data_IF_253593274391
#
_entry.id   IF_253593274391
#
_cell.length_a   1.000
_cell.length_b   1.000
_cell.length_c   1.000
_cell.angle_alpha   90.00
_cell.angle_beta   90.00
_cell.angle_gamma   90.00
#
_symmetry.space_group_name_H-M   'P 1'
#
loop_
_entity.id
_entity.type
_entity.pdbx_description
1 polymer ?
#
# COMPACT_ATOMS: atom_id res chain seq x y z
N UNK A 1 -62.86 15.75 59.65
CA UNK A 1 -61.62 15.61 60.70
C UNK A 1 -60.74 15.28 59.46
N UNK A 2 -59.75 15.76 59.44
CA UNK A 2 -58.08 15.28 58.68
C UNK A 2 -58.16 15.58 56.80
N UNK A 3 -57.89 16.05 56.11
CA UNK A 3 -56.72 16.44 56.20
C UNK A 3 -56.07 15.60 54.76
N UNK A 4 -55.56 15.97 53.39
CA UNK A 4 -54.43 17.28 52.67
C UNK A 4 -53.79 15.69 52.16
N UNK A 5 -53.23 15.68 50.89
CA UNK A 5 -52.18 16.46 49.95
C UNK A 5 -52.63 16.35 48.76
N UNK A 6 -52.80 16.80 47.63
CA UNK A 6 -52.22 17.79 46.70
C UNK A 6 -50.82 17.64 46.67
N UNK A 7 -50.67 17.49 44.82
CA UNK A 7 -49.16 17.98 44.16
C UNK A 7 -48.13 16.90 44.21
N UNK A 8 -47.53 16.55 42.76
CA UNK A 8 -46.39 16.17 42.39
C UNK A 8 -46.26 15.64 40.78
N UNK A 9 -46.23 16.82 40.10
CA UNK A 9 -46.22 16.51 38.86
C UNK A 9 -44.22 16.73 38.86
N UNK A 10 -43.88 15.38 38.15
CA UNK A 10 -42.14 15.57 37.90
C UNK A 10 -42.38 15.93 36.44
N UNK A 11 -42.21 16.88 36.41
CA UNK A 11 -40.78 17.29 35.52
C UNK A 11 -39.45 17.01 35.32
N UNK A 12 -39.28 15.99 34.69
CA UNK A 12 -37.74 15.74 34.43
C UNK A 12 -36.95 16.75 33.36
N UNK A 13 -36.74 17.67 33.88
CA UNK A 13 -35.77 18.68 33.20
C UNK A 13 -34.30 18.05 33.01
N UNK A 14 -34.27 16.97 32.16
CA UNK A 14 -32.98 16.33 31.95
C UNK A 14 -32.21 17.36 31.01
N UNK A 15 -31.58 18.76 31.37
CA UNK A 15 -30.28 18.95 30.45
C UNK A 15 -29.51 18.74 30.30
N UNK A 16 -29.46 19.80 28.75
CA UNK A 16 -29.18 19.47 27.82
C UNK A 16 -27.57 19.11 27.92
N UNK A 17 -26.87 17.99 27.84
CA UNK A 17 -25.64 17.34 27.25
C UNK A 17 -25.52 17.50 26.35
N UNK A 18 -24.90 19.11 25.68
CA UNK A 18 -24.16 19.20 25.05
C UNK A 18 -22.67 18.46 25.10
N UNK A 19 -22.74 17.30 24.42
CA UNK A 19 -21.27 16.67 23.86
C UNK A 19 -20.74 17.50 23.35
N UNK A 20 -19.06 17.83 24.17
CA UNK A 20 -18.10 18.54 23.53
C UNK A 20 -17.96 17.80 22.01
N UNK A 21 -18.45 18.58 21.31
CA UNK A 21 -17.92 18.66 20.19
C UNK A 21 -16.59 19.07 20.51
N UNK A 22 -15.42 18.10 20.81
CA UNK A 22 -14.36 18.95 21.38
C UNK A 22 -13.80 19.45 19.26
N UNK A 23 -13.46 20.31 18.95
CA UNK A 23 -12.88 20.91 17.57
C UNK A 23 -11.94 20.27 17.37
N UNK A 24 -12.17 18.76 17.30
CA UNK A 24 -11.15 17.86 16.69
C UNK A 24 -11.05 18.48 15.07
N UNK A 25 -9.65 19.15 14.60
CA UNK A 25 -9.34 19.44 13.49
C UNK A 25 -9.55 18.77 12.10
N UNK A 26 -10.70 19.14 11.35
CA UNK A 26 -10.69 17.57 10.52
C UNK A 26 -9.48 16.80 9.88
N UNK A 27 -9.81 15.44 9.56
CA UNK A 27 -8.49 14.71 9.57
C UNK A 27 -8.05 14.71 8.25
N UNK A 28 -6.37 15.04 7.74
CA UNK A 28 -6.30 15.08 6.46
C UNK A 28 -6.34 14.25 5.41
N UNK A 29 -7.03 12.79 6.38
CA UNK A 29 -7.36 11.66 4.85
C UNK A 29 -8.05 11.05 5.96
N UNK A 30 -8.95 10.39 5.71
CA UNK A 30 -9.82 8.89 5.98
C UNK A 30 -9.34 7.78 4.89
N UNK A 31 -9.72 6.75 5.79
CA UNK A 31 -9.30 5.41 5.62
C UNK A 31 -10.62 4.04 5.83
N UNK A 32 -11.24 4.17 4.74
CA UNK A 32 -12.89 3.22 5.02
C UNK A 32 -12.82 2.12 4.29
N UNK A 33 -12.70 0.81 4.61
CA UNK A 33 -13.26 -0.35 3.66
C UNK A 33 -14.59 -1.37 5.10
N UNK A 34 -15.23 -2.00 4.21
CA UNK A 34 -16.21 -2.90 4.61
C UNK A 34 -15.69 -4.47 3.82
N UNK A 35 -15.47 -5.14 4.33
CA UNK A 35 -15.56 -7.01 4.17
C UNK A 35 -16.89 -7.15 3.50
N UNK A 36 -16.87 -7.60 2.30
CA UNK A 36 -18.17 -8.00 1.62
C UNK A 36 -18.03 -9.67 0.67
N UNK A 37 -16.63 -10.28 1.15
CA UNK A 37 -16.37 -10.90 0.55
C UNK A 37 -16.56 -12.53 1.68
N UNK A 38 -17.17 -12.18 2.48
CA UNK A 38 -17.43 -13.06 3.74
C UNK A 38 -15.64 -14.00 4.42
N UNK A 39 -14.71 -13.31 3.66
CA UNK A 39 -13.35 -13.21 4.64
C UNK A 39 -13.36 -12.82 5.43
N UNK A 40 -12.47 -13.55 6.58
CA UNK A 40 -11.60 -13.50 7.43
C UNK A 40 -10.34 -12.56 7.16
N UNK A 41 -9.73 -11.28 7.31
CA UNK A 41 -8.59 -10.77 6.72
C UNK A 41 -7.30 -10.70 8.27
N UNK A 42 -6.82 -11.98 8.43
CA UNK A 42 -6.20 -11.63 9.51
C UNK A 42 -5.04 -10.49 9.10
N UNK A 43 -4.53 -9.67 9.89
CA UNK A 43 -3.46 -8.80 9.80
C UNK A 43 -3.10 -8.86 8.54
N UNK A 44 -3.29 -7.82 7.96
CA UNK A 44 -2.94 -7.44 6.43
C UNK A 44 -2.09 -6.24 6.66
N UNK A 45 -1.36 -5.91 5.37
CA UNK A 45 -0.91 -4.51 4.82
C UNK A 45 -1.82 -4.13 3.81
N UNK A 46 -2.06 -3.07 4.00
CA UNK A 46 -3.03 -2.21 3.22
C UNK A 46 -2.04 -0.85 2.71
N UNK A 47 -2.62 -0.59 1.63
CA UNK A 47 -1.55 0.58 0.83
C UNK A 47 -2.54 1.45 0.43
N UNK A 48 -2.59 3.05 0.69
CA UNK A 48 -3.56 4.25 0.04
C UNK A 48 -3.00 5.17 -0.51
N UNK A 49 -2.90 5.59 -2.09
CA UNK A 49 -2.88 6.35 -2.30
C UNK A 49 -3.22 7.79 -1.68
N UNK A 50 -2.60 8.90 -1.54
CA UNK A 50 -3.16 10.41 -1.28
C UNK A 50 -2.20 11.60 -1.37
N UNK A 51 -3.13 12.31 -1.24
CA UNK A 51 -2.42 13.74 -1.85
C UNK A 51 -2.97 14.80 -0.84
N UNK A 52 -1.86 16.27 -1.01
CA UNK A 52 -2.32 17.31 0.10
C UNK A 52 -1.96 18.25 -0.88
N UNK A 53 -2.77 19.49 0.02
CA UNK A 53 -2.58 20.71 -0.46
C UNK A 53 -0.93 21.62 0.12
N UNK A 54 -0.21 22.45 -0.74
CA UNK A 54 1.01 22.82 -0.26
C UNK A 54 0.73 23.35 1.39
N UNK A 55 1.84 23.41 2.13
CA UNK A 55 1.78 23.45 3.36
C UNK A 55 0.55 22.36 4.07
N UNK A 56 -0.32 21.59 4.03
CA UNK A 56 -0.76 21.18 4.80
C UNK A 56 -0.74 19.61 5.92
N UNK A 57 0.40 19.18 4.83
CA UNK A 57 1.33 17.84 5.63
C UNK A 57 2.58 18.15 5.48
N UNK A 58 3.00 18.12 6.74
CA UNK A 58 4.96 17.52 6.79
C UNK A 58 4.98 17.30 7.30
N UNK A 59 6.54 15.77 6.59
CA UNK A 59 6.99 14.56 7.21
C UNK A 59 7.21 14.48 8.70
N UNK A 60 6.55 13.82 9.44
CA UNK A 60 7.38 13.64 10.92
C UNK A 60 5.93 14.39 11.50
N UNK A 61 4.83 15.22 11.33
CA UNK A 61 4.12 16.28 11.52
C UNK A 61 2.44 15.17 11.48
N UNK A 62 2.75 13.78 11.74
CA UNK A 62 1.33 13.51 11.19
C UNK A 62 1.36 11.61 12.43
N UNK A 63 0.26 11.74 12.72
CA UNK A 63 -0.07 10.18 12.54
C UNK A 63 -1.79 9.47 12.73
N UNK A 64 -1.43 8.17 12.77
CA UNK A 64 -2.22 7.40 12.04
C UNK A 64 -3.12 6.70 13.26
N UNK A 65 -4.30 6.96 13.55
CA UNK A 65 -5.61 6.55 14.52
C UNK A 65 -6.73 5.85 14.00
N UNK A 66 -7.12 5.00 14.76
CA UNK A 66 -8.28 4.50 14.24
C UNK A 66 -9.77 4.90 14.99
N UNK A 67 -10.61 4.12 14.84
CA UNK A 67 -12.05 4.76 15.28
C UNK A 67 -11.97 4.97 16.92
N UNK A 68 -11.06 3.71 17.55
CA UNK A 68 -11.13 4.36 18.65
C UNK A 68 -9.67 5.55 19.01
N UNK A 69 -9.82 6.11 18.46
CA UNK A 69 -8.40 6.98 18.21
C UNK A 69 -6.54 6.42 19.07
N UNK A 70 -7.27 4.94 18.73
CA UNK A 70 -5.52 3.82 18.95
C UNK A 70 -4.55 4.37 18.06
N UNK A 71 -3.42 4.93 18.22
CA UNK A 71 -2.65 5.17 17.01
C UNK A 71 -1.79 3.55 16.50
N UNK A 72 -1.43 4.16 15.29
CA UNK A 72 -1.04 3.03 14.76
C UNK A 72 0.34 3.39 13.78
N UNK A 73 1.58 2.54 13.69
CA UNK A 73 2.50 2.84 13.22
C UNK A 73 2.24 2.55 11.52
N UNK A 74 2.68 3.50 10.69
CA UNK A 74 2.53 3.67 9.28
C UNK A 74 3.74 3.87 8.28
N UNK A 75 3.76 3.89 7.28
CA UNK A 75 4.82 3.86 6.41
C UNK A 75 4.03 4.64 5.23
N UNK A 76 5.32 6.09 4.81
CA UNK A 76 4.96 6.86 3.35
C UNK A 76 6.30 6.18 2.55
N UNK A 77 5.87 6.01 1.02
CA UNK A 77 6.49 6.07 0.00
C UNK A 77 6.00 6.60 -0.89
N UNK A 78 7.14 6.66 -2.46
CA UNK A 78 6.57 7.19 -3.00
C UNK A 78 6.13 8.87 -3.11
N UNK A 79 6.94 9.33 -2.43
CA UNK A 79 6.67 10.78 -1.74
C UNK A 79 7.06 11.70 -3.06
N UNK A 80 6.06 12.40 -3.42
CA UNK A 80 6.61 14.15 -4.17
C UNK A 80 6.47 14.84 -2.94
N UNK A 81 7.14 16.14 -3.21
CA UNK A 81 6.84 16.95 -2.36
C UNK A 81 6.67 18.53 -2.72
N UNK A 82 6.61 19.31 -2.49
CA UNK A 82 5.60 20.68 -2.85
C UNK A 82 7.27 21.54 -2.49
N UNK A 83 7.15 22.69 -3.19
CA UNK A 83 8.32 23.36 -3.01
C UNK A 83 8.80 23.84 -1.70
N UNK A 84 7.89 23.71 -0.51
CA UNK A 84 8.14 24.40 0.54
C UNK A 84 8.38 23.08 1.65
N UNK A 85 8.50 21.90 0.92
CA UNK A 85 8.88 20.87 1.43
C UNK A 85 7.82 19.82 2.05
N UNK A 86 6.34 20.40 2.15
CA UNK A 86 4.96 19.87 2.80
C UNK A 86 5.07 18.56 1.64
N UNK A 87 4.33 17.85 1.54
CA UNK A 87 4.23 16.44 1.25
C UNK A 87 3.04 16.75 0.43
N UNK A 88 2.96 16.53 -1.11
CA UNK A 88 2.30 17.33 -2.33
C UNK A 88 1.29 15.06 -2.63
N UNK A 89 2.11 14.21 -2.62
CA UNK A 89 1.59 12.89 -3.09
C UNK A 89 2.59 12.29 -2.49
N UNK A 90 2.29 11.20 -2.19
CA UNK A 90 2.44 9.54 -2.11
C UNK A 90 1.52 8.28 -1.90
N UNK A 91 2.02 7.24 -1.14
CA UNK A 91 1.31 6.01 -0.63
C UNK A 91 1.49 5.89 0.77
N UNK A 92 0.61 5.85 1.19
CA UNK A 92 0.63 4.87 3.33
C UNK A 92 0.25 3.92 3.25
N UNK A 93 0.69 3.25 4.29
CA UNK A 93 0.87 1.89 4.56
C UNK A 93 1.12 1.78 5.89
N UNK A 94 -0.01 0.41 6.30
CA UNK A 94 0.16 0.15 7.56
C UNK A 94 -0.85 -0.97 7.55
N UNK A 95 -0.22 -1.68 8.93
CA UNK A 95 -0.99 -3.17 9.20
C UNK A 95 -2.22 -2.93 9.32
N UNK A 96 -3.46 -3.55 9.34
CA UNK A 96 -4.85 -3.82 9.92
C UNK A 96 -5.25 -5.23 9.66
N UNK A 97 -6.39 -5.35 10.53
CA UNK A 97 -7.28 -5.92 10.36
C UNK A 97 -8.75 -6.25 9.92
N UNK A 98 -9.07 -7.20 9.22
CA UNK A 98 -10.52 -6.87 8.51
C UNK A 98 -11.71 -8.32 8.90
N UNK A 99 -12.17 -8.25 9.75
CA UNK A 99 -12.75 -9.11 10.41
C UNK A 99 -14.40 -9.97 9.11
N UNK A 100 -14.78 -10.96 9.28
CA UNK A 100 -15.97 -11.43 8.07
C UNK A 100 -17.02 -10.32 8.56
N UNK A 101 -17.65 -9.73 7.66
CA UNK A 101 -18.55 -9.00 7.19
C UNK A 101 -18.11 -7.50 8.42
N UNK A 102 -17.16 -7.44 8.76
CA UNK A 102 -16.78 -6.14 9.56
C UNK A 102 -16.37 -4.71 8.33
N UNK A 103 -16.32 -4.18 9.09
CA UNK A 103 -15.29 -2.51 8.82
C UNK A 103 -14.05 -1.85 9.28
N UNK A 104 -13.43 -1.41 8.96
CA UNK A 104 -12.92 -0.39 9.46
C UNK A 104 -12.25 1.09 9.08
N UNK A 105 -12.11 1.98 10.10
CA UNK A 105 -12.12 3.59 9.51
C UNK A 105 -10.75 3.99 10.20
N UNK A 106 -9.80 4.90 9.76
CA UNK A 106 -8.55 5.13 10.05
C UNK A 106 -8.30 7.09 9.71
N UNK A 107 -7.86 7.77 10.41
CA UNK A 107 -7.48 8.60 10.38
C UNK A 107 -6.29 8.96 9.90
N UNK A 108 -5.88 10.19 9.33
CA UNK A 108 -4.84 10.84 9.27
C UNK A 108 -4.65 11.84 9.83
N UNK A 109 -4.35 12.08 10.73
CA UNK A 109 -3.97 13.31 11.66
C UNK A 109 -3.28 14.34 12.12
N UNK A 110 -3.14 15.70 12.58
CA UNK A 110 -1.98 16.26 13.04
C UNK A 110 -1.22 15.60 14.36
N UNK A 111 0.00 15.41 14.47
CA UNK A 111 0.46 14.98 15.44
C UNK A 111 1.80 14.45 14.99
N UNK A 112 2.43 13.70 16.44
CA UNK A 112 4.00 13.02 15.93
C UNK A 112 3.37 11.34 15.87
N UNK A 113 4.42 11.00 14.77
CA UNK A 113 3.98 9.09 14.73
C UNK A 113 4.56 8.30 15.13
N UNK A 114 3.62 7.01 15.58
CA UNK A 114 3.99 6.38 16.40
C UNK A 114 5.88 5.70 16.69
N UNK A 115 5.85 6.00 17.68
CA UNK A 115 7.25 5.13 17.52
C UNK A 115 7.44 3.50 16.90
N UNK A 116 7.83 3.29 16.30
CA UNK A 116 7.85 1.88 16.40
C UNK A 116 9.33 0.89 17.39
N UNK A 117 8.72 -0.06 17.66
CA UNK A 117 9.85 -0.42 18.87
C UNK A 117 10.94 -0.90 18.22
N UNK A 118 11.06 -1.71 16.76
CA UNK A 118 12.18 -2.24 16.47
C UNK A 118 12.04 -1.83 14.82
N UNK A 119 12.50 -1.02 14.52
CA UNK A 119 12.67 -0.14 12.94
C UNK A 119 13.62 -1.47 11.97
N UNK A 120 13.10 -1.74 10.96
CA UNK A 120 13.33 -2.47 9.91
C UNK A 120 15.06 -1.66 9.80
N UNK A 121 15.82 -2.56 9.28
CA UNK A 121 17.24 -2.73 9.48
C UNK A 121 18.24 -2.69 8.10
N UNK A 122 18.34 -1.88 7.19
CA UNK A 122 18.90 -2.17 5.71
C UNK A 122 20.91 -2.36 6.46
N UNK A 123 21.34 -3.06 6.13
CA UNK A 123 22.80 -2.88 6.63
C UNK A 123 23.60 -3.76 5.14
N UNK A 124 24.78 -3.02 4.82
CA UNK A 124 25.58 -3.37 3.98
C UNK A 124 26.83 -3.44 4.39
N UNK A 125 27.35 -5.00 4.16
CA UNK A 125 28.58 -5.10 4.47
C UNK A 125 29.40 -6.24 3.41
N UNK A 126 30.39 -5.62 2.82
CA UNK A 126 31.16 -6.25 2.12
C UNK A 126 30.64 -6.12 0.37
N UNK A 127 30.24 -7.63 0.14
CA UNK A 127 29.44 -7.79 -0.92
C UNK A 127 27.81 -8.67 -0.65
N UNK A 128 27.23 -8.12 0.36
CA UNK A 128 26.09 -8.35 0.99
C UNK A 128 25.30 -7.32 1.06
N UNK A 129 24.06 -7.57 0.81
CA UNK A 129 22.77 -6.45 2.21
C UNK A 129 22.05 -7.27 2.65
N UNK A 130 21.81 -6.71 3.55
CA UNK A 130 21.00 -7.81 4.59
C UNK A 130 19.83 -6.43 5.33
N UNK A 131 18.74 -7.23 4.68
CA UNK A 131 17.35 -6.63 5.36
C UNK A 131 16.96 -7.29 6.18
N UNK A 132 16.90 -6.32 7.43
CA UNK A 132 16.24 -7.16 9.05
C UNK A 132 15.37 -6.29 9.45
N UNK A 133 14.23 -7.32 10.04
CA UNK A 133 12.92 -6.85 10.46
C UNK A 133 12.89 -7.38 11.96
N UNK A 134 13.46 -7.50 12.76
CA UNK A 134 13.81 -7.76 14.13
C UNK A 134 13.22 -9.78 14.51
N UNK A 135 12.41 -9.93 13.26
CA UNK A 135 11.99 -11.21 13.17
C UNK A 135 12.54 -12.10 12.80
N UNK A 136 12.90 -11.35 11.79
CA UNK A 136 13.56 -12.38 10.09
C UNK A 136 14.85 -11.55 9.27
N UNK A 137 15.67 -11.87 8.82
CA UNK A 137 16.65 -11.44 8.24
C UNK A 137 17.21 -11.99 6.36
N UNK A 138 16.79 -11.23 5.89
CA UNK A 138 17.01 -11.61 4.18
C UNK A 138 18.16 -10.89 3.75
N UNK A 139 19.54 -11.92 3.79
CA UNK A 139 20.76 -11.46 3.20
C UNK A 139 20.56 -11.67 1.15
N UNK A 140 20.74 -10.63 0.88
CA UNK A 140 20.72 -10.86 -0.74
C UNK A 140 22.58 -10.34 -1.15
N UNK A 141 23.13 -10.99 -2.12
CA UNK A 141 24.10 -10.44 -2.75
C UNK A 141 24.25 -9.05 -3.18
N UNK A 142 24.82 -7.73 -2.88
CA UNK A 142 25.04 -6.23 -2.94
C UNK A 142 25.57 -6.22 -4.50
N UNK A 143 25.79 -7.01 -5.26
CA UNK A 143 25.82 -6.86 -6.76
C UNK A 143 25.19 -5.65 -7.32
N UNK A 144 26.12 -5.15 -8.54
CA UNK A 144 25.37 -4.50 -9.29
C UNK A 144 24.23 -5.11 -10.39
N UNK A 145 22.89 -4.20 -10.56
CA UNK A 145 22.22 -4.30 -11.97
C UNK A 145 22.75 -4.23 -13.06
N UNK A 146 23.67 -5.05 -13.11
CA UNK A 146 24.41 -5.44 -14.64
C UNK A 146 23.60 -6.29 -15.07
N UNK A 147 22.58 -5.65 -15.99
CA UNK A 147 21.49 -7.33 -16.62
C UNK A 147 22.47 -6.41 -18.42
N UNK A 148 22.40 -7.99 -18.93
CA UNK A 148 22.73 -8.11 -20.22
C UNK A 148 22.00 -6.93 -21.52
N UNK A 149 22.73 -6.30 -22.04
CA UNK A 149 21.83 -5.15 -22.84
C UNK A 149 20.14 -6.52 -23.44
N UNK A 150 19.33 -6.13 -23.37
CA UNK A 150 18.24 -6.83 -23.45
C UNK A 150 18.68 -6.91 -25.30
N UNK A 151 18.39 -8.13 -25.96
CA UNK A 151 18.40 -8.70 -27.21
C UNK A 151 17.19 -7.80 -27.70
N UNK A 152 17.02 -6.86 -29.60
CA UNK A 152 16.35 -6.93 -30.15
C UNK A 152 15.46 -7.74 -30.36
N UNK A 153 14.07 -7.50 -30.41
CA UNK A 153 13.27 -8.55 -31.10
C UNK A 153 13.04 -8.75 -32.40
N UNK A 154 13.44 -9.94 -33.34
CA UNK A 154 13.61 -9.95 -34.49
C UNK A 154 12.26 -9.20 -35.21
N UNK A 155 12.77 -8.42 -36.43
CA UNK A 155 11.28 -7.65 -36.72
C UNK A 155 10.39 -8.64 -37.81
N UNK A 156 11.41 -9.26 -38.60
CA UNK A 156 10.51 -10.44 -39.26
C UNK A 156 10.96 -11.60 -39.50
N UNK A 157 10.32 -12.83 -38.68
CA UNK A 157 10.78 -14.15 -38.69
C UNK A 157 11.67 -14.84 -40.06
N UNK A 158 10.76 -14.57 -41.19
CA UNK A 158 11.16 -14.83 -42.34
C UNK A 158 12.70 -14.90 -42.48
N UNK A 159 13.12 -13.67 -42.29
CA UNK A 159 14.68 -13.59 -42.82
C UNK A 159 15.45 -14.21 -41.41
N UNK A 160 15.03 -14.67 -40.34
CA UNK A 160 16.46 -15.59 -39.36
C UNK A 160 15.85 -17.22 -39.60
N UNK A 161 14.98 -17.30 -40.14
CA UNK A 161 14.64 -18.87 -40.31
C UNK A 161 16.10 -19.60 -40.30
N UNK A 162 17.35 -19.15 -41.02
CA UNK A 162 17.93 -20.39 -41.37
C UNK A 162 19.09 -20.16 -40.57
N UNK A 163 19.60 -19.19 -40.01
CA UNK A 163 20.62 -18.77 -39.11
C UNK A 163 20.46 -18.59 -37.71
N UNK A 164 19.31 -19.42 -37.02
CA UNK A 164 18.74 -19.32 -35.41
C UNK A 164 19.80 -18.91 -34.67
N UNK A 165 21.06 -19.82 -34.63
CA UNK A 165 22.46 -20.39 -33.99
C UNK A 165 22.96 -19.06 -33.24
N UNK A 166 23.00 -18.04 -34.13
CA UNK A 166 23.86 -17.02 -34.77
C UNK A 166 23.42 -15.74 -33.76
N UNK A 167 22.28 -15.77 -33.32
CA UNK A 167 21.08 -14.79 -32.85
C UNK A 167 21.51 -13.90 -31.96
N UNK A 168 22.13 -14.47 -30.42
CA UNK A 168 22.73 -13.53 -29.86
C UNK A 168 23.86 -13.19 -29.95
N UNK A 169 24.86 -13.59 -30.84
CA UNK A 169 26.13 -13.06 -31.27
C UNK A 169 25.70 -11.68 -32.17
N UNK A 170 24.00 -11.44 -32.88
CA UNK A 170 24.03 -10.65 -33.35
C UNK A 170 23.50 -9.27 -32.85
N UNK A 171 23.21 -9.78 -30.97
CA UNK A 171 22.22 -8.66 -30.40
C UNK A 171 21.02 -9.24 -30.32
N UNK A 172 20.38 -10.23 -31.26
CA UNK A 172 18.80 -10.25 -31.57
C UNK A 172 18.29 -11.36 -31.09
N UNK A 173 16.84 -11.63 -30.70
CA UNK A 173 16.18 -12.65 -30.13
C UNK A 173 15.08 -13.22 -30.48
N UNK A 174 14.50 -14.16 -30.66
CA UNK A 174 13.41 -14.70 -30.81
C UNK A 174 12.28 -14.41 -29.36
N UNK A 175 10.98 -13.66 -29.71
CA UNK A 175 10.22 -13.11 -28.81
C UNK A 175 10.03 -14.88 -27.88
N UNK A 176 10.03 -14.78 -26.63
CA UNK A 176 9.95 -15.98 -25.32
C UNK A 176 8.53 -17.34 -26.26
N UNK A 177 7.84 -16.28 -27.05
CA UNK A 177 7.44 -17.80 -27.65
C UNK A 177 7.29 -17.10 -29.23
N UNK A 178 7.59 -19.08 -29.56
CA UNK A 178 7.99 -18.47 -31.04
C UNK A 178 6.55 -19.01 -31.91
N UNK A 179 5.30 -19.59 -31.10
CA UNK A 179 4.58 -20.00 -32.15
C UNK A 179 3.66 -20.44 -30.85
N UNK A 180 1.78 -20.82 -31.25
CA UNK A 180 0.71 -22.00 -30.33
C UNK A 180 0.67 -22.89 -31.68
N UNK A 181 0.62 -24.15 -31.22
CA UNK A 181 0.03 -25.02 -31.77
C UNK A 181 -1.75 -25.12 -31.52
N UNK A 182 -2.21 -24.72 -32.41
CA UNK A 182 -3.47 -25.04 -32.15
C UNK A 182 -4.07 -26.24 -32.30
N UNK A 183 -5.20 -26.88 -31.52
CA UNK A 183 -6.07 -28.33 -30.96
C UNK A 183 -6.22 -29.27 -32.62
N UNK A 184 -6.41 -28.38 -33.52
CA UNK A 184 -6.18 -29.52 -34.94
C UNK A 184 -5.06 -29.40 -35.42
N UNK A 185 -3.97 -29.64 -34.89
CA UNK A 185 -2.04 -30.31 -34.72
C UNK A 185 -1.69 -28.49 -35.98
N UNK A 186 -2.50 -27.31 -36.16
CA UNK A 186 -1.72 -26.01 -36.49
C UNK A 186 -0.65 -25.74 -35.90
N UNK A 187 -0.14 -24.70 -36.78
CA UNK A 187 1.34 -23.99 -35.41
C UNK A 187 0.33 -22.59 -36.10
N UNK A 188 0.29 -21.61 -35.48
CA UNK A 188 0.07 -20.48 -35.36
C UNK A 188 1.25 -19.21 -34.91
N UNK A 189 1.62 -18.38 -35.66
CA UNK A 189 2.82 -17.65 -34.93
C UNK A 189 3.99 -18.66 -35.31
N UNK A 190 5.16 -18.32 -35.93
CA UNK A 190 6.59 -19.11 -36.34
C UNK A 190 6.40 -19.75 -37.61
N UNK A 191 7.89 -19.74 -38.04
CA UNK A 191 7.80 -20.40 -39.29
C UNK A 191 7.52 -21.81 -39.80
N UNK A 192 6.81 -21.63 -41.03
CA UNK A 192 7.26 -23.38 -41.08
C UNK A 192 8.53 -23.52 -41.83
N UNK A 193 9.33 -24.54 -41.07
CA UNK A 193 10.17 -25.04 -42.11
C UNK A 193 9.57 -26.10 -43.08
N UNK A 194 9.84 -25.25 -44.74
CA UNK A 194 9.32 -26.78 -45.70
C UNK A 194 10.26 -27.80 -45.60
#
# INVERSE_FOLDING_TARGET
MSASKLTGFLIFASLLALLNVRGQAAPFATFDCREITGRDWARMLVTYPVAFSTGQVKPGKVRLVDATGTELPYQFSHLVKHGDGSIKSGRISFYTELAKGGSYHFELQPGQPAKTTIPPAVTVQGRYLTLDNGITALRLPAGARKFATPLQLVARHDQVAKDCEDLEQRGLAFGPIAGIKLADGRWVGGIRAA
#
